data_IF_158599226734
#
_entry.id   IF_158599226734
#
_cell.length_a   1.000
_cell.length_b   1.000
_cell.length_c   1.000
_cell.angle_alpha   90.00
_cell.angle_beta   90.00
_cell.angle_gamma   90.00
#
_symmetry.space_group_name_H-M   'P 1'
#
loop_
_entity.id
_entity.type
_entity.pdbx_description
1 polymer ?
#
# COMPACT_ATOMS: atom_id res chain seq x y z
N UNK A 1 -5.14 68.04 5.81
CA UNK A 1 -6.12 68.17 5.54
C UNK A 1 -7.04 66.84 4.84
N UNK A 2 -7.13 65.93 5.15
CA UNK A 2 -7.10 64.23 4.58
C UNK A 2 -9.07 64.10 4.66
N UNK A 3 -9.37 64.21 3.77
CA UNK A 3 -10.54 63.96 3.47
C UNK A 3 -11.06 62.25 3.44
N UNK A 4 -11.52 61.69 4.36
CA UNK A 4 -11.81 60.45 4.33
C UNK A 4 -13.03 59.99 3.15
N UNK A 5 -12.56 58.96 2.59
CA UNK A 5 -14.29 58.52 1.97
C UNK A 5 -13.98 57.09 1.89
N UNK A 6 -14.78 56.64 3.13
CA UNK A 6 -15.02 55.39 3.44
C UNK A 6 -16.47 55.77 2.72
N UNK A 7 -16.37 53.57 1.61
CA UNK A 7 -17.89 52.90 1.14
C UNK A 7 -17.30 51.80 0.45
N UNK A 8 -16.60 50.78 0.71
CA UNK A 8 -16.82 49.82 0.49
C UNK A 8 -17.53 49.37 0.92
N UNK A 9 -18.83 48.60 0.46
CA UNK A 9 -19.54 47.66 0.86
C UNK A 9 -19.32 46.36 0.59
N UNK A 10 -19.05 45.70 1.67
CA UNK A 10 -18.76 44.53 2.37
C UNK A 10 -19.85 43.44 2.09
N UNK A 11 -19.69 42.88 0.77
CA UNK A 11 -20.73 41.99 0.26
C UNK A 11 -19.71 40.51 0.80
N UNK A 12 -19.87 40.32 2.28
CA UNK A 12 -19.77 39.14 2.40
C UNK A 12 -20.64 37.97 2.12
N UNK A 13 -20.11 37.69 1.07
CA UNK A 13 -21.08 36.35 0.28
C UNK A 13 -20.26 35.38 0.80
N UNK A 14 -20.70 34.98 1.94
CA UNK A 14 -20.19 33.57 2.37
C UNK A 14 -20.73 32.57 1.41
N UNK A 15 -19.64 32.64 0.38
CA UNK A 15 -20.17 30.93 0.07
C UNK A 15 -19.58 30.26 1.42
N UNK A 16 -21.09 29.33 1.62
CA UNK A 16 -21.11 28.50 2.49
C UNK A 16 -20.11 26.87 1.44
N UNK A 17 -18.93 27.29 1.86
CA UNK A 17 -18.20 25.97 1.63
C UNK A 17 -19.10 24.87 2.48
N UNK A 18 -19.93 24.26 1.27
CA UNK A 18 -20.70 23.01 1.83
C UNK A 18 -19.62 22.03 2.23
N UNK A 19 -18.77 21.90 2.87
CA UNK A 19 -18.42 21.19 3.34
C UNK A 19 -19.66 19.75 3.66
N UNK A 20 -19.87 19.21 2.53
CA UNK A 20 -20.91 18.32 2.63
C UNK A 20 -19.42 17.07 2.09
N UNK A 21 -18.59 16.86 3.30
CA UNK A 21 -17.70 15.49 3.64
C UNK A 21 -18.37 14.51 2.92
N UNK A 22 -17.90 14.36 1.89
CA UNK A 22 -17.99 13.31 1.38
C UNK A 22 -17.76 12.24 2.25
N UNK A 23 -19.03 11.82 3.19
CA UNK A 23 -19.12 10.27 3.79
C UNK A 23 -18.40 9.59 3.08
N UNK A 24 -17.26 9.07 3.18
CA UNK A 24 -16.56 7.95 2.29
C UNK A 24 -17.81 7.23 2.81
N UNK A 25 -19.22 7.07 1.99
CA UNK A 25 -20.25 5.85 1.83
C UNK A 25 -19.14 4.74 1.73
N UNK A 26 -19.33 4.49 3.18
CA UNK A 26 -18.73 3.02 3.35
C UNK A 26 -19.40 2.07 2.70
N UNK A 27 -18.62 1.45 1.31
CA UNK A 27 -18.99 1.01 0.20
C UNK A 27 -18.57 -0.81 1.33
N UNK A 28 -19.82 -1.37 1.81
CA UNK A 28 -19.62 -2.39 2.13
C UNK A 28 -19.60 -3.68 1.66
N UNK A 29 -19.41 -3.15 0.19
CA UNK A 29 -18.78 -3.89 -0.48
C UNK A 29 -17.10 -4.59 -0.49
N UNK A 30 -16.35 -3.59 0.39
CA UNK A 30 -15.14 -3.88 1.03
C UNK A 30 -15.07 -4.02 2.20
N UNK A 31 -14.50 -5.00 2.33
CA UNK A 31 -14.11 -6.41 3.39
C UNK A 31 -13.04 -5.62 3.95
N UNK A 32 -12.06 -5.64 3.25
CA UNK A 32 -10.87 -4.91 4.13
C UNK A 32 -10.54 -3.48 3.78
N UNK A 33 -9.31 -3.03 4.08
CA UNK A 33 -8.69 -2.00 3.96
C UNK A 33 -8.29 -1.74 2.54
N UNK A 34 -8.42 -0.48 1.77
CA UNK A 34 -7.66 -0.32 0.66
C UNK A 34 -6.54 -0.63 -0.32
N UNK A 35 -5.57 -0.64 0.86
CA UNK A 35 -4.13 -0.68 1.27
C UNK A 35 -3.79 -2.04 2.29
N UNK A 36 -3.02 -2.98 1.61
CA UNK A 36 -2.28 -4.30 2.28
C UNK A 36 -1.13 -4.47 2.37
N UNK A 37 -0.25 -4.06 3.19
CA UNK A 37 0.77 -4.88 3.34
C UNK A 37 1.19 -6.09 3.86
N UNK A 38 2.01 -6.74 2.67
CA UNK A 38 1.76 -8.51 2.62
C UNK A 38 3.09 -8.52 3.36
N UNK A 39 4.05 -9.12 4.51
CA UNK A 39 5.21 -9.45 5.22
C UNK A 39 5.19 -11.25 4.82
N UNK A 40 5.27 -11.03 3.29
CA UNK A 40 5.26 -12.76 2.69
C UNK A 40 6.45 -13.64 2.58
N UNK A 41 7.45 -12.66 3.09
CA UNK A 41 9.04 -13.30 3.01
C UNK A 41 9.62 -13.08 4.09
N UNK A 42 10.05 -13.66 4.79
CA UNK A 42 10.46 -13.39 6.34
C UNK A 42 11.99 -13.42 6.20
N UNK A 43 12.80 -13.75 5.22
CA UNK A 43 14.22 -13.74 5.33
C UNK A 43 14.91 -12.60 4.94
N UNK A 44 16.00 -12.14 5.42
CA UNK A 44 16.50 -11.06 5.24
C UNK A 44 18.23 -11.14 4.90
N UNK A 45 18.70 -10.45 3.89
CA UNK A 45 20.59 -10.39 3.90
C UNK A 45 20.80 -8.94 4.47
N UNK A 46 20.13 -8.62 5.12
CA UNK A 46 20.56 -7.65 6.08
C UNK A 46 20.28 -7.77 7.62
N UNK A 47 21.39 -7.18 8.08
CA UNK A 47 20.74 -7.03 9.78
C UNK A 47 20.63 -5.45 10.31
N UNK A 48 20.11 -4.48 9.91
CA UNK A 48 19.83 -3.31 10.37
C UNK A 48 19.27 -3.07 11.62
N UNK A 49 19.93 -2.42 12.40
CA UNK A 49 20.39 -2.23 13.75
C UNK A 49 18.02 -1.80 14.19
N UNK A 50 17.91 -0.58 13.00
CA UNK A 50 16.31 -0.14 13.17
C UNK A 50 15.44 -0.72 12.79
N UNK A 51 15.99 -1.98 12.28
CA UNK A 51 14.62 -2.91 11.71
C UNK A 51 13.79 -3.34 12.58
N UNK A 52 12.25 -2.78 12.05
CA UNK A 52 11.23 -3.59 13.36
C UNK A 52 10.60 -5.18 12.95
N UNK A 53 11.13 -5.32 11.80
CA UNK A 53 10.42 -6.64 11.28
C UNK A 53 11.36 -7.54 11.05
N UNK A 54 11.27 -8.09 12.38
CA UNK A 54 12.51 -9.31 12.56
C UNK A 54 11.54 -10.65 12.53
N UNK A 55 12.05 -11.20 11.83
CA UNK A 55 11.40 -13.32 11.95
C UNK A 55 12.02 -13.90 11.95
N UNK A 56 13.68 -13.57 12.58
CA UNK A 56 14.36 -14.90 12.54
C UNK A 56 14.06 -16.12 13.31
N UNK A 57 13.08 -16.09 14.35
CA UNK A 57 12.35 -17.50 14.62
C UNK A 57 11.31 -18.21 13.91
N UNK A 58 11.13 -17.55 12.25
CA UNK A 58 9.71 -17.79 11.80
C UNK A 58 10.77 -19.43 11.00
N UNK A 59 10.52 -20.56 10.78
CA UNK A 59 10.83 -21.74 10.35
C UNK A 59 10.42 -21.96 9.03
N UNK A 60 11.71 -21.88 8.05
CA UNK A 60 11.62 -21.61 6.49
C UNK A 60 10.12 -23.08 6.17
N UNK A 61 9.75 -23.61 6.61
CA UNK A 61 8.72 -24.58 6.28
C UNK A 61 7.50 -24.05 6.83
N UNK A 62 7.46 -22.49 7.61
CA UNK A 62 6.01 -21.97 7.55
C UNK A 62 5.69 -20.85 6.39
N UNK A 63 6.58 -20.95 5.18
CA UNK A 63 6.02 -19.97 3.96
C UNK A 63 4.87 -20.71 3.21
N UNK A 64 4.25 -19.89 2.87
CA UNK A 64 3.20 -20.14 1.70
C UNK A 64 4.16 -20.64 0.68
N UNK A 65 3.80 -22.14 0.01
CA UNK A 65 3.76 -22.73 -1.02
C UNK A 65 3.55 -21.77 -2.35
N UNK A 66 4.21 -21.92 -3.33
CA UNK A 66 3.99 -20.67 -4.45
C UNK A 66 2.79 -20.74 -4.79
N UNK A 67 2.47 -22.26 -4.90
CA UNK A 67 0.84 -22.51 -5.66
C UNK A 67 -0.17 -21.35 -5.07
N UNK A 68 -0.13 -21.21 -3.78
CA UNK A 68 -0.79 -21.27 -2.52
C UNK A 68 -0.92 -19.21 -2.63
N UNK A 69 0.79 -18.77 -2.49
CA UNK A 69 1.01 -17.39 -2.58
C UNK A 69 0.50 -16.47 -4.23
N UNK A 70 0.48 -17.24 -5.38
CA UNK A 70 -0.08 -16.81 -6.37
C UNK A 70 -1.50 -16.26 -6.33
N UNK A 71 -1.92 -16.72 -5.13
CA UNK A 71 -3.70 -16.69 -5.27
C UNK A 71 -3.68 -15.47 -4.41
N UNK A 72 -3.22 -14.81 -3.56
CA UNK A 72 -3.54 -14.73 -2.68
C UNK A 72 -3.59 -12.87 -3.22
N UNK A 73 -2.92 -12.38 -4.76
CA UNK A 73 -3.48 -11.05 -4.77
C UNK A 73 -4.88 -10.88 -5.33
N UNK A 74 -5.25 -11.94 -5.73
CA UNK A 74 -7.14 -12.15 -6.26
C UNK A 74 -7.51 -11.82 -5.58
N UNK A 75 -7.39 -12.85 -4.27
CA UNK A 75 -8.55 -12.84 -2.78
C UNK A 75 -8.54 -11.22 -2.47
N UNK A 76 -7.11 -10.59 -2.29
CA UNK A 76 -7.19 -9.09 -1.85
C UNK A 76 -8.08 -8.43 -3.00
N UNK A 77 -8.07 -8.56 -4.32
CA UNK A 77 -8.73 -7.18 -4.96
C UNK A 77 -10.20 -8.34 -4.60
N UNK A 78 -10.45 -8.98 -5.09
CA UNK A 78 -11.87 -9.31 -4.37
C UNK A 78 -12.62 -9.27 -3.09
N UNK A 79 -11.72 -9.14 -2.30
CA UNK A 79 -12.15 -8.61 -1.21
C UNK A 79 -11.98 -7.40 -1.23
N UNK A 80 -11.40 -6.44 -1.87
CA UNK A 80 -11.96 -5.18 -2.30
C UNK A 80 -10.52 -4.15 -2.18
N UNK A 81 -9.72 -4.66 -2.08
CA UNK A 81 -7.97 -4.00 -2.00
C UNK A 81 -7.89 -3.22 -3.11
N UNK A 82 -7.16 -2.04 -3.39
CA UNK A 82 -6.64 -1.50 -4.58
C UNK A 82 -5.83 -1.77 -4.56
N UNK A 83 -4.80 -1.93 -3.28
CA UNK A 83 -3.02 -1.93 -3.13
C UNK A 83 -2.86 -2.98 -2.73
N UNK A 84 -1.38 -3.36 -3.16
CA UNK A 84 -1.00 -4.30 -2.13
C UNK A 84 0.61 -4.13 -2.49
N UNK A 85 1.11 -4.02 -1.53
CA UNK A 85 2.64 -3.61 -0.96
C UNK A 85 3.85 -5.09 -0.25
N UNK A 86 4.33 -5.51 -1.18
CA UNK A 86 4.90 -6.74 -1.18
C UNK A 86 6.29 -6.45 -0.12
N UNK A 87 6.40 -6.67 1.14
CA UNK A 87 7.40 -6.50 2.35
C UNK A 87 7.57 -7.65 3.27
N UNK A 88 8.52 -7.51 3.96
CA UNK A 88 8.57 -9.00 5.08
C UNK A 88 10.36 -8.82 5.34
N UNK A 89 11.03 -9.63 5.32
CA UNK A 89 12.59 -9.46 5.37
C UNK A 89 13.13 -8.91 3.93
N UNK A 90 13.52 -9.63 3.02
CA UNK A 90 13.86 -8.92 1.64
C UNK A 90 12.78 -9.73 0.54
N UNK A 91 12.02 -9.25 0.14
CA UNK A 91 11.34 -9.09 -0.67
C UNK A 91 12.40 -9.83 -2.01
N UNK A 92 13.08 -9.32 -2.64
CA UNK A 92 13.51 -10.00 -3.83
C UNK A 92 14.52 -11.37 -3.33
N UNK A 93 14.38 -11.36 -2.41
CA UNK A 93 15.32 -13.14 -1.85
C UNK A 93 14.22 -14.07 -2.39
N UNK A 94 12.80 -13.47 -2.45
CA UNK A 94 11.59 -14.66 -3.06
C UNK A 94 11.92 -15.16 -4.49
N UNK A 95 12.42 -16.44 -4.84
CA UNK A 95 12.32 -17.21 -6.34
C UNK A 95 10.89 -16.88 -7.06
N UNK A 96 10.14 -16.61 -5.85
CA UNK A 96 8.64 -16.38 -6.74
C UNK A 96 7.87 -15.00 -7.02
N UNK A 97 8.82 -13.62 -6.53
CA UNK A 97 8.79 -12.53 -6.68
C UNK A 97 7.64 -12.18 -7.33
N UNK A 98 8.41 -12.45 -8.45
CA UNK A 98 7.92 -11.71 -9.99
C UNK A 98 6.85 -12.85 -10.62
N UNK A 99 6.31 -13.84 -10.62
CA UNK A 99 5.06 -14.47 -10.03
C UNK A 99 4.13 -13.63 -9.51
N UNK A 100 4.29 -13.31 -8.19
CA UNK A 100 3.68 -12.72 -7.23
C UNK A 100 3.30 -11.33 -8.04
N UNK A 101 4.22 -10.21 -8.71
CA UNK A 101 4.20 -9.08 -9.31
C UNK A 101 2.62 -9.65 -10.25
N UNK A 102 3.28 -10.44 -11.06
CA UNK A 102 2.24 -10.68 -12.67
C UNK A 102 1.49 -10.96 -11.95
N UNK A 103 0.80 -12.02 -10.83
CA UNK A 103 -0.71 -12.03 -9.82
C UNK A 103 -1.06 -10.86 -9.74
N UNK A 104 -0.54 -9.91 -9.34
CA UNK A 104 -1.11 -8.71 -8.28
C UNK A 104 -1.38 -7.99 -9.79
N UNK A 105 -0.83 -7.31 -10.53
CA UNK A 105 -0.84 -6.85 -11.97
C UNK A 105 -2.54 -7.22 -12.47
N UNK A 106 -2.37 -8.70 -12.56
CA UNK A 106 -3.63 -9.32 -13.24
C UNK A 106 -4.60 -8.76 -12.15
N UNK A 107 -4.56 -9.12 -10.96
CA UNK A 107 -5.86 -8.66 -10.42
C UNK A 107 -6.06 -7.25 -10.16
N UNK A 108 -5.60 -6.00 -10.93
CA UNK A 108 -5.94 -5.13 -11.18
C UNK A 108 -5.28 -4.46 -9.92
N UNK A 109 -3.93 -4.91 -8.75
CA UNK A 109 -3.72 -3.89 -8.05
C UNK A 109 -2.80 -3.21 -8.48
N UNK A 110 -2.57 -2.22 -7.42
CA UNK A 110 -1.46 -1.41 -7.40
C UNK A 110 -0.20 -2.38 -6.52
N UNK A 111 1.20 -2.07 -7.32
CA UNK A 111 1.71 -3.15 -7.03
C UNK A 111 3.14 -2.28 -6.56
N UNK A 112 3.47 -2.19 -5.12
CA UNK A 112 4.54 -1.63 -4.74
C UNK A 112 5.54 -2.66 -3.74
N UNK A 113 7.22 -2.28 -3.66
CA UNK A 113 7.73 -3.52 -2.94
C UNK A 113 8.50 -2.21 -2.03
N UNK A 114 8.80 -3.06 -1.17
CA UNK A 114 9.66 -2.41 0.28
C UNK A 114 11.05 -3.76 0.02
N UNK A 115 11.91 -2.89 -0.33
CA UNK A 115 13.26 -3.61 -0.26
C UNK A 115 14.64 -2.30 -0.38
N UNK A 116 15.97 -3.56 -0.08
CA UNK A 116 17.17 -3.34 0.43
C UNK A 116 17.73 -2.55 -0.83
N UNK A 117 16.91 -3.65 -1.89
CA UNK A 117 17.57 -3.46 -3.69
C UNK A 117 18.94 -4.59 -3.90
N UNK A 118 19.07 -5.29 -2.93
CA UNK A 118 20.41 -6.22 -3.16
C UNK A 118 19.83 -7.16 -4.29
N UNK A 119 18.82 -7.08 -4.50
CA UNK A 119 17.98 -8.76 -5.87
C UNK A 119 17.57 -7.79 -6.88
N UNK A 120 17.60 -6.23 -6.70
CA UNK A 120 17.21 -5.16 -8.08
C UNK A 120 18.76 -5.40 -8.76
N UNK A 121 18.32 -6.46 -10.17
CA UNK A 121 19.32 -6.24 -11.47
C UNK A 121 18.59 -5.73 -12.28
N UNK A 122 19.68 -5.79 -13.50
CA UNK A 122 19.26 -5.14 -14.86
C UNK A 122 18.25 -6.13 -15.38
N UNK A 123 18.66 -6.93 -14.91
CA UNK A 123 17.54 -8.55 -15.20
C UNK A 123 15.79 -8.15 -15.06
N UNK A 124 15.59 -7.58 -13.63
CA UNK A 124 14.61 -7.07 -12.78
C UNK A 124 13.67 -6.29 -13.26
#
# INVERSE_FOLDING_TARGET
MWTENSSTPNTNESKSVSLTGQSSANDDSKKIPPAVNWHFWPWCNYGCKFCFARFEDIPRADRLPKEIAITVPEMLAEAGADKITFVGGEPTLCPYLEDLLIASKRAGLTTCIVSNATGLTEEF
#
